data_IF_803800219468
#
_entry.id   IF_803800219468
#
_cell.length_a   1.000
_cell.length_b   1.000
_cell.length_c   1.000
_cell.angle_alpha   90.00
_cell.angle_beta   90.00
_cell.angle_gamma   90.00
#
_symmetry.space_group_name_H-M   'P 1'
#
loop_
_entity.id
_entity.type
_entity.pdbx_description
1 polymer ?
#
# COMPACT_ATOMS: atom_id res chain seq x y z
N UNK A 1 -9.88 -0.71 7.60
CA UNK A 1 -8.25 -0.32 7.63
C UNK A 1 -7.80 0.77 6.63
N UNK A 2 -7.03 1.54 7.41
CA UNK A 2 -6.82 2.68 6.40
C UNK A 2 -4.85 2.63 6.14
N UNK A 3 -4.89 2.26 4.93
CA UNK A 3 -3.30 1.80 4.77
C UNK A 3 -2.69 2.87 4.38
N UNK A 4 -1.30 3.23 5.11
CA UNK A 4 -0.82 4.78 4.83
C UNK A 4 0.49 4.25 4.16
N UNK A 5 1.48 5.77 3.58
CA UNK A 5 2.64 5.38 3.29
C UNK A 5 3.71 4.91 3.89
N UNK A 6 3.30 4.94 5.43
CA UNK A 6 4.44 3.83 6.59
C UNK A 6 4.29 2.48 6.21
N UNK A 7 2.74 1.92 6.01
CA UNK A 7 3.04 0.34 5.28
C UNK A 7 3.89 0.17 4.12
N UNK A 8 3.64 1.24 3.23
CA UNK A 8 3.97 0.53 1.79
C UNK A 8 6.22 0.56 2.25
N UNK A 9 6.41 1.95 2.80
CA UNK A 9 7.75 1.20 3.52
C UNK A 9 7.82 0.37 4.25
N UNK A 10 7.19 -0.25 5.00
CA UNK A 10 7.95 -1.65 6.12
C UNK A 10 7.37 -2.89 5.36
N UNK A 11 6.48 -2.96 4.11
CA UNK A 11 6.01 -4.18 3.60
C UNK A 11 7.38 -4.49 3.24
N UNK A 12 7.68 -5.62 3.61
CA UNK A 12 8.85 -6.85 3.12
C UNK A 12 8.20 -7.11 1.44
N UNK A 13 9.41 -6.47 0.83
CA UNK A 13 9.87 -7.09 -0.59
C UNK A 13 10.54 -8.47 -0.91
N UNK A 14 10.31 -9.45 -1.59
CA UNK A 14 11.29 -10.19 -1.55
C UNK A 14 12.98 -10.26 -2.17
N UNK A 15 12.98 -8.63 -2.23
CA UNK A 15 14.62 -7.85 -2.08
C UNK A 15 15.09 -7.58 -1.20
N UNK A 16 16.02 -7.76 -1.10
CA UNK A 16 16.67 -6.90 0.20
C UNK A 16 16.67 -5.31 0.38
N UNK A 17 15.09 -5.04 -0.71
CA UNK A 17 14.83 -3.92 0.07
C UNK A 17 13.63 -4.08 0.54
N UNK A 18 13.51 -3.05 1.43
CA UNK A 18 12.30 -2.97 2.52
C UNK A 18 11.45 -2.00 1.30
N UNK A 19 9.79 -2.02 1.56
CA UNK A 19 9.32 -1.26 0.87
C UNK A 19 9.18 -1.11 -0.35
N UNK A 20 7.75 -1.02 -0.95
CA UNK A 20 7.59 -0.97 -2.32
C UNK A 20 8.57 0.35 -3.27
N UNK A 21 8.83 0.05 -4.33
CA UNK A 21 8.81 1.53 -5.09
C UNK A 21 7.94 2.44 -5.18
N UNK A 22 8.00 3.28 -4.98
CA UNK A 22 6.99 4.63 -4.97
C UNK A 22 6.66 4.87 -6.48
N UNK A 23 7.75 5.03 -6.79
CA UNK A 23 7.64 4.75 -8.82
C UNK A 23 6.51 3.81 -9.19
N UNK A 24 6.51 2.32 -8.94
CA UNK A 24 5.34 1.17 -9.07
C UNK A 24 3.77 1.75 -8.45
N UNK A 25 3.90 2.02 -7.07
CA UNK A 25 2.87 2.57 -6.22
C UNK A 25 1.92 4.11 -6.90
N UNK A 26 2.80 5.14 -6.76
CA UNK A 26 2.31 6.42 -7.96
C UNK A 26 2.00 5.65 -9.50
N UNK A 27 2.48 4.74 -10.32
CA UNK A 27 2.05 4.19 -11.62
C UNK A 27 0.45 3.75 -11.27
N UNK A 28 0.30 2.74 -10.47
CA UNK A 28 -1.17 2.09 -9.75
C UNK A 28 -1.82 3.27 -9.45
N UNK A 29 -1.18 4.30 -8.85
CA UNK A 29 -2.37 5.22 -8.08
C UNK A 29 -2.86 6.26 -9.28
N UNK A 30 -1.98 6.50 -10.54
CA UNK A 30 -2.33 7.27 -11.49
C UNK A 30 -3.20 6.41 -12.53
N UNK A 31 -2.60 5.10 -12.99
CA UNK A 31 -3.82 4.01 -13.52
C UNK A 31 -5.49 3.75 -13.16
N UNK A 32 -5.47 4.04 -11.59
CA UNK A 32 -6.85 4.32 -11.06
C UNK A 32 -7.67 5.96 -10.87
N UNK A 33 -6.71 6.55 -11.07
CA UNK A 33 -7.07 7.95 -10.73
C UNK A 33 -7.46 8.55 -9.49
N UNK A 34 -6.51 7.65 -8.52
CA UNK A 34 -6.62 8.01 -7.34
C UNK A 34 -5.55 8.82 -6.87
N UNK A 35 -5.98 10.04 -5.97
CA UNK A 35 -4.73 10.76 -5.59
C UNK A 35 -3.93 10.30 -5.01
N UNK A 36 -2.34 10.50 -5.67
CA UNK A 36 -1.35 10.00 -4.38
C UNK A 36 -0.88 11.12 -3.66
N UNK A 37 -1.51 12.55 -3.66
CA UNK A 37 -1.67 13.80 -2.41
C UNK A 37 -2.17 12.99 -1.36
N UNK A 38 -3.61 12.78 -1.72
CA UNK A 38 -4.55 12.31 -0.52
C UNK A 38 -4.27 10.93 0.07
N UNK A 39 -3.13 10.37 -0.22
CA UNK A 39 -2.83 8.62 -0.16
C UNK A 39 -1.68 9.43 1.07
N UNK A 40 -0.76 10.29 0.66
CA UNK A 40 0.33 10.58 1.53
C UNK A 40 0.04 11.16 2.99
N UNK A 41 -1.44 11.79 2.95
CA UNK A 41 -2.34 12.48 3.62
C UNK A 41 -2.96 11.85 4.60
N UNK A 42 -3.80 10.90 4.15
CA UNK A 42 -4.88 10.60 4.89
C UNK A 42 -4.52 8.71 5.04
N UNK A 43 -4.13 8.51 3.92
CA UNK A 43 -4.33 6.93 3.57
C UNK A 43 -5.29 6.70 2.55
N UNK A 44 -5.48 5.22 1.99
CA UNK A 44 -7.18 4.80 1.77
C UNK A 44 -6.96 3.50 2.47
N UNK A 45 -8.60 3.41 2.50
CA UNK A 45 -8.89 2.06 2.86
C UNK A 45 -8.56 0.68 2.01
N UNK A 46 -8.12 -0.02 3.01
CA UNK A 46 -7.57 -1.48 2.42
C UNK A 46 -8.56 -2.21 1.04
N UNK A 47 -9.96 -1.73 1.14
CA UNK A 47 -10.83 -2.36 0.24
C UNK A 47 -10.75 -1.78 -1.02
N UNK A 48 -10.10 -0.52 -1.09
CA UNK A 48 -9.78 -0.13 -2.77
C UNK A 48 -8.52 -1.00 -3.31
N UNK A 49 -7.58 -1.20 -2.37
CA UNK A 49 -6.70 -1.65 -2.71
C UNK A 49 -6.70 -3.60 -3.01
N UNK A 50 -7.78 -3.68 -2.53
CA UNK A 50 -8.38 -5.45 -2.18
C UNK A 50 -9.40 -5.40 -3.84
N UNK A 51 -10.13 -4.14 -4.14
CA UNK A 51 -10.89 -4.73 -5.01
C UNK A 51 -9.97 -4.77 -6.39
N UNK A 52 -9.06 -3.61 -6.66
CA UNK A 52 -7.63 -3.41 -7.78
C UNK A 52 -7.47 -4.66 -7.98
N UNK A 53 -7.38 -5.72 -7.07
CA UNK A 53 -7.44 -7.47 -7.53
C UNK A 53 -5.41 -7.29 -7.47
N UNK A 54 -4.81 -6.60 -7.62
CA UNK A 54 -3.15 -6.53 -7.86
C UNK A 54 -2.32 -7.72 -6.27
N UNK A 55 -2.44 -7.93 -6.93
CA UNK A 55 -1.63 -9.11 -5.82
C UNK A 55 -0.26 -8.71 -4.66
N UNK A 56 -0.13 -7.25 -5.58
CA UNK A 56 0.91 -6.40 -4.58
C UNK A 56 0.15 -5.36 -3.63
N UNK A 57 -1.03 -4.93 -4.34
CA UNK A 57 -2.21 -4.54 -3.59
C UNK A 57 -2.30 -5.36 -2.22
N UNK A 58 -2.56 -6.84 -2.32
CA UNK A 58 -3.04 -7.41 -1.32
C UNK A 58 -2.30 -8.01 -0.08
N UNK A 59 -1.15 -8.09 -0.94
CA UNK A 59 0.24 -8.16 0.04
C UNK A 59 0.21 -6.86 0.85
N UNK A 60 0.39 -6.00 0.26
CA UNK A 60 0.42 -4.89 1.07
C UNK A 60 -0.65 -4.33 2.19
N UNK A 61 -1.83 -4.71 1.96
CA UNK A 61 -2.71 -4.95 2.70
C UNK A 61 -2.56 -6.35 3.76
N UNK A 62 -2.08 -7.11 3.65
CA UNK A 62 -2.00 -8.43 4.94
C UNK A 62 -0.78 -7.69 5.66
N UNK A 63 0.18 -7.03 5.28
CA UNK A 63 1.48 -6.61 5.99
C UNK A 63 0.77 -5.48 6.49
N UNK A 64 -0.15 -4.76 6.22
CA UNK A 64 -0.38 -3.08 6.89
C UNK A 64 -1.59 -3.92 7.95
N UNK A 65 -2.34 -5.04 7.89
CA UNK A 65 -2.78 -5.38 9.08
C UNK A 65 -2.36 -6.40 9.86
N UNK A 66 -1.17 -6.87 9.52
CA UNK A 66 0.08 -7.55 10.65
C UNK A 66 0.45 -6.41 11.25
N UNK A 67 0.73 -5.45 10.78
CA UNK A 67 1.33 -4.19 11.52
C UNK A 67 0.34 -3.09 12.69
N UNK A 68 -0.97 -3.29 11.86
CA UNK A 68 -1.61 -3.05 12.88
C UNK A 68 -2.22 -3.56 14.07
N UNK A 69 -2.68 -4.85 13.53
CA UNK A 69 -2.83 -6.40 14.58
C UNK A 69 -1.69 -6.49 15.42
N UNK A 70 -0.64 -5.75 15.77
CA UNK A 70 0.81 -5.95 16.36
C UNK A 70 0.90 -5.30 16.92
N UNK A 71 0.52 -6.17 18.45
CA UNK A 71 0.85 -5.59 19.78
C UNK A 71 1.77 -6.64 20.59
#
# INVERSE_FOLDING_TARGET
>A
MIVTIQHLHTVPTWTTRQGYCHRQARAWFVARGLDWGHFLREGIDEQILLDSGDALAIRLVEHAREVNDGC
#
